data_IF_676523545496
#
_entry.id   IF_676523545496
#
_cell.length_a   1.000
_cell.length_b   1.000
_cell.length_c   1.000
_cell.angle_alpha   90.00
_cell.angle_beta   90.00
_cell.angle_gamma   90.00
#
_symmetry.space_group_name_H-M   'P 1'
#
loop_
_entity.id
_entity.type
_entity.pdbx_description
1 polymer ?
#
# COMPACT_ATOMS: atom_id res chain seq x y z
N UNK A 1 3.32 -23.97 -2.94
CA UNK A 1 1.99 -22.79 -3.88
C UNK A 1 2.45 -23.57 -5.25
N UNK A 2 1.77 -24.51 -5.96
CA UNK A 2 1.50 -24.72 -7.14
C UNK A 2 1.45 -23.23 -8.54
N UNK A 3 2.44 -22.31 -8.62
CA UNK A 3 2.89 -21.30 -9.36
C UNK A 3 2.63 -21.32 -11.00
N UNK A 4 2.15 -22.73 -11.45
CA UNK A 4 1.96 -23.28 -12.69
C UNK A 4 0.52 -22.76 -12.95
N UNK A 5 -0.44 -23.35 -11.82
CA UNK A 5 -1.82 -23.12 -11.93
C UNK A 5 -2.39 -21.45 -12.08
N UNK A 6 -1.70 -20.45 -11.41
CA UNK A 6 -2.07 -19.09 -11.08
C UNK A 6 -1.66 -18.29 -12.78
N UNK A 7 -0.74 -18.71 -13.48
CA UNK A 7 -0.17 -18.22 -14.58
C UNK A 7 -1.04 -18.72 -15.87
N UNK A 8 -1.69 -19.77 -15.59
CA UNK A 8 -2.75 -20.08 -16.44
C UNK A 8 -4.17 -19.82 -16.81
N UNK A 9 -4.74 -18.97 -15.56
CA UNK A 9 -5.70 -18.18 -14.94
C UNK A 9 -6.20 -17.14 -16.13
N UNK A 10 -7.23 -16.97 -16.34
CA UNK A 10 -7.53 -15.74 -16.91
C UNK A 10 -7.47 -14.47 -15.93
N UNK A 11 -6.91 -13.19 -16.65
CA UNK A 11 -6.62 -11.67 -15.99
C UNK A 11 -7.64 -10.82 -16.07
N UNK A 12 -8.27 -11.34 -14.70
CA UNK A 12 -9.33 -9.78 -14.84
C UNK A 12 -8.75 -8.48 -14.83
N UNK A 13 -8.26 -7.25 -16.24
CA UNK A 13 -7.70 -6.43 -16.06
C UNK A 13 -8.65 -5.50 -15.38
N UNK A 14 -9.77 -5.37 -15.68
CA UNK A 14 -10.83 -4.75 -15.49
C UNK A 14 -10.86 -4.60 -13.88
N UNK A 15 -11.14 -5.43 -13.31
CA UNK A 15 -10.77 -5.91 -11.89
C UNK A 15 -9.68 -4.89 -11.05
N UNK A 16 -8.80 -5.75 -11.65
CA UNK A 16 -7.06 -5.04 -11.44
C UNK A 16 -7.32 -3.40 -10.83
N UNK A 17 -7.97 -3.03 -12.44
CA UNK A 17 -7.54 -1.57 -12.58
C UNK A 17 -8.38 -0.61 -11.90
N UNK A 18 -9.31 -1.14 -11.26
CA UNK A 18 -10.67 -0.63 -10.23
C UNK A 18 -10.00 -0.86 -8.54
N UNK A 19 -9.61 -1.75 -8.73
CA UNK A 19 -8.95 -2.30 -6.82
C UNK A 19 -7.85 -0.99 -7.09
N UNK A 20 -6.79 -1.31 -7.95
CA UNK A 20 -5.60 -0.34 -7.83
C UNK A 20 -5.73 0.88 -7.71
N UNK A 21 -6.87 1.59 -8.44
CA UNK A 21 -6.97 3.04 -8.46
C UNK A 21 -7.80 3.17 -6.54
N UNK A 22 -8.89 2.39 -6.64
CA UNK A 22 -9.14 2.51 -5.20
C UNK A 22 -8.37 2.51 -4.16
N UNK A 23 -7.32 1.69 -4.24
CA UNK A 23 -6.42 1.36 -2.98
C UNK A 23 -5.47 2.11 -3.03
N UNK A 24 -4.88 2.57 -4.43
CA UNK A 24 -4.41 4.13 -4.48
C UNK A 24 -5.00 4.98 -3.59
N UNK A 25 -6.09 5.67 -4.10
CA UNK A 25 -6.58 6.91 -2.95
C UNK A 25 -7.19 6.50 -1.80
N UNK A 26 -7.16 4.93 -1.38
CA UNK A 26 -6.95 4.62 0.03
C UNK A 26 -5.52 5.13 0.76
N UNK A 27 -4.41 4.60 -0.26
CA UNK A 27 -3.15 4.62 0.52
C UNK A 27 -2.50 6.64 0.66
N UNK A 28 -3.40 7.18 -0.01
CA UNK A 28 -2.92 8.93 0.04
C UNK A 28 -3.89 9.21 1.51
N UNK A 29 -5.12 9.03 1.05
CA UNK A 29 -6.12 8.95 2.82
C UNK A 29 -5.42 8.61 3.52
N UNK A 30 -4.66 7.62 4.09
CA UNK A 30 -4.01 6.93 5.02
C UNK A 30 -2.64 7.55 5.50
N UNK A 31 -2.05 8.33 4.71
CA UNK A 31 -0.90 9.27 4.70
C UNK A 31 -1.30 10.42 5.07
N UNK A 32 -2.31 11.08 4.85
CA UNK A 32 -3.60 12.24 5.00
C UNK A 32 -4.03 12.05 6.69
N UNK A 33 -4.04 11.21 6.92
CA UNK A 33 -4.44 10.52 8.28
C UNK A 33 -3.38 10.43 9.46
N UNK A 34 -2.60 10.10 8.72
CA UNK A 34 -0.92 9.86 9.81
C UNK A 34 -0.68 10.97 10.16
N UNK A 35 -0.73 12.02 8.80
CA UNK A 35 0.18 13.44 8.96
C UNK A 35 -0.89 13.83 10.28
N UNK A 36 -2.29 14.23 10.19
CA UNK A 36 -3.02 14.83 11.28
C UNK A 36 -2.94 13.78 12.66
N UNK A 37 -2.66 12.78 12.68
CA UNK A 37 -2.45 11.78 14.47
C UNK A 37 -1.40 12.24 14.56
N UNK A 38 -0.31 12.24 13.85
CA UNK A 38 1.43 12.43 14.04
C UNK A 38 1.21 14.19 15.06
N UNK A 39 0.52 15.12 14.08
CA UNK A 39 0.23 16.52 14.63
C UNK A 39 -0.22 16.10 16.26
N UNK A 40 -1.42 15.68 16.01
CA UNK A 40 -2.59 15.48 16.95
C UNK A 40 -1.93 15.01 18.66
N UNK A 41 -0.75 13.94 18.41
CA UNK A 41 -0.01 13.70 19.34
C UNK A 41 0.87 14.46 19.63
N UNK A 42 1.83 15.15 18.76
CA UNK A 42 3.02 15.62 19.09
C UNK A 42 3.23 17.08 18.58
N UNK A 43 1.91 17.35 18.68
CA UNK A 43 1.57 19.03 18.65
C UNK A 43 2.47 19.70 17.91
N UNK A 44 1.93 21.12 17.17
CA UNK A 44 3.22 21.69 16.08
C UNK A 44 4.00 22.41 16.74
N UNK A 45 5.08 22.33 15.56
CA UNK A 45 6.46 22.97 15.65
C UNK A 45 7.99 22.07 16.08
N UNK A 46 8.82 22.60 16.46
CA UNK A 46 9.98 22.27 16.78
C UNK A 46 10.39 21.24 17.15
N UNK A 47 9.09 20.72 18.45
CA UNK A 47 8.83 19.46 19.09
C UNK A 47 8.59 17.99 18.18
N UNK A 48 7.42 18.39 17.29
CA UNK A 48 7.20 17.06 16.63
C UNK A 48 8.31 17.07 14.85
N UNK A 49 8.70 18.14 14.83
CA UNK A 49 9.64 18.35 14.01
C UNK A 49 10.90 17.48 14.49
N UNK A 50 11.92 17.97 15.32
CA UNK A 50 12.37 16.69 16.08
C UNK A 50 12.10 14.96 16.26
N UNK A 51 10.87 15.12 16.56
CA UNK A 51 9.92 13.47 16.59
C UNK A 51 10.40 13.35 15.24
N UNK A 52 9.88 13.73 14.50
CA UNK A 52 10.03 13.06 12.80
C UNK A 52 11.32 12.74 12.14
N UNK A 53 12.04 13.68 12.64
CA UNK A 53 13.76 13.19 12.72
C UNK A 53 14.13 11.48 13.00
N UNK A 54 13.46 11.77 13.55
CA UNK A 54 13.77 10.26 14.48
C UNK A 54 13.84 9.06 13.70
N UNK A 55 14.70 8.53 13.17
CA UNK A 55 14.85 7.08 12.25
C UNK A 55 13.62 5.97 12.45
N UNK A 56 13.28 5.56 13.36
CA UNK A 56 12.08 4.51 13.85
C UNK A 56 10.67 5.40 13.49
N UNK A 57 10.87 6.60 13.59
CA UNK A 57 9.38 7.42 13.84
C UNK A 57 9.04 8.09 11.73
N UNK A 58 10.64 8.43 11.28
CA UNK A 58 10.44 8.83 9.64
C UNK A 58 9.99 6.68 9.25
N UNK A 59 10.44 5.93 9.70
CA UNK A 59 10.17 4.90 9.04
C UNK A 59 8.80 4.60 9.16
N UNK A 60 8.23 4.62 9.98
CA UNK A 60 6.37 4.83 10.52
C UNK A 60 5.70 5.33 9.96
N UNK A 61 6.33 6.57 9.86
CA UNK A 61 4.98 8.11 9.27
C UNK A 61 5.97 7.63 7.26
N UNK A 62 6.77 7.12 7.12
CA UNK A 62 6.84 6.55 5.41
C UNK A 62 6.50 5.71 5.01
N UNK A 63 5.89 4.29 6.06
CA UNK A 63 5.83 3.13 5.55
C UNK A 63 4.62 2.59 5.97
N UNK A 64 4.51 3.02 7.13
CA UNK A 64 3.05 2.48 7.54
C UNK A 64 2.03 2.41 6.55
N UNK A 65 1.24 3.38 6.05
CA UNK A 65 0.13 3.45 4.90
C UNK A 65 0.51 2.29 4.37
N UNK A 66 1.70 1.96 3.51
CA UNK A 66 1.88 0.70 2.68
C UNK A 66 1.60 -1.04 3.34
N UNK A 67 1.87 -0.64 4.59
CA UNK A 67 2.36 -1.98 5.18
C UNK A 67 0.66 -2.29 5.54
N UNK A 68 0.19 -1.68 5.64
CA UNK A 68 -1.43 -1.26 5.97
C UNK A 68 -2.38 -1.93 5.00
N UNK A 69 -2.08 -1.87 3.84
CA UNK A 69 -3.00 -1.50 2.57
C UNK A 69 -2.31 -3.53 2.00
N UNK A 70 -0.72 -3.48 2.10
CA UNK A 70 0.09 -4.47 1.87
C UNK A 70 -0.81 -5.77 2.74
N UNK A 71 -0.50 -5.62 4.28
CA UNK A 71 -1.18 -6.15 4.71
C UNK A 71 -2.72 -6.88 4.47
N UNK A 72 -3.51 -5.82 4.12
CA UNK A 72 -4.58 -6.32 3.75
C UNK A 72 -4.85 -7.06 2.77
N UNK A 73 -4.16 -6.64 1.84
CA UNK A 73 -4.05 -7.69 0.66
C UNK A 73 -3.03 -8.57 1.01
N UNK A 74 -2.28 -9.12 1.57
CA UNK A 74 -1.58 -10.28 1.32
C UNK A 74 -2.77 -11.16 2.56
N UNK A 75 -3.45 -10.74 3.40
CA UNK A 75 -4.70 -11.86 4.24
C UNK A 75 -5.45 -12.26 3.25
N UNK A 76 -5.92 -10.96 2.55
CA UNK A 76 -6.98 -11.51 0.81
C UNK A 76 -6.45 -12.27 0.32
N UNK A 77 -5.29 -12.10 0.10
CA UNK A 77 -4.57 -13.09 -0.82
C UNK A 77 -4.40 -14.79 -0.27
N UNK A 78 -3.83 -14.64 1.10
CA UNK A 78 -3.97 -16.09 1.47
C UNK A 78 -5.51 -16.55 1.97
N UNK A 79 -6.23 -16.18 2.16
CA UNK A 79 -7.83 -16.28 2.12
C UNK A 79 -8.18 -16.72 0.96
N UNK A 80 -8.08 -16.05 -0.20
CA UNK A 80 -8.67 -16.66 -1.68
C UNK A 80 -7.80 -17.66 -1.98
N UNK A 81 -6.74 -17.95 -1.21
CA UNK A 81 -6.31 -19.35 -1.42
C UNK A 81 -6.44 -20.44 -1.14
N UNK A 82 -6.77 -20.61 0.47
CA UNK A 82 -7.88 -21.34 1.18
C UNK A 82 -9.18 -21.60 0.52
N UNK A 83 -9.89 -20.89 0.07
CA UNK A 83 -10.97 -20.76 -0.83
C UNK A 83 -10.81 -21.14 -2.09
N UNK A 84 -9.46 -21.61 -2.09
CA UNK A 84 -8.92 -21.76 -3.88
C UNK A 84 -9.74 -20.89 -4.87
N UNK A 85 -10.03 -19.77 -4.57
CA UNK A 85 -10.36 -18.44 -5.15
C UNK A 85 -8.92 -18.05 -6.26
N UNK A 86 -8.65 -18.90 -7.15
CA UNK A 86 -7.29 -18.59 -7.52
C UNK A 86 -7.31 -17.59 -8.56
N UNK A 87 -8.36 -16.98 -9.26
CA UNK A 87 -8.42 -16.24 -9.67
C UNK A 87 -8.62 -14.73 -9.01
N UNK A 88 -9.10 -14.61 -7.94
CA UNK A 88 -9.04 -13.27 -7.25
C UNK A 88 -7.93 -12.98 -6.51
N UNK A 89 -6.94 -13.90 -6.00
CA UNK A 89 -5.62 -14.47 -5.01
C UNK A 89 -4.85 -13.99 -6.50
N UNK A 90 -4.43 -14.40 -7.49
CA UNK A 90 -3.47 -13.70 -8.70
C UNK A 90 -3.76 -12.24 -8.91
N UNK A 91 -4.98 -12.21 -8.92
CA UNK A 91 -5.81 -10.60 -9.47
C UNK A 91 -5.07 -9.43 -7.88
N UNK A 92 -5.61 -9.97 -6.64
CA UNK A 92 -5.01 -9.21 -5.71
C UNK A 92 -3.09 -9.09 -5.34
N UNK A 93 -2.42 -10.16 -6.00
CA UNK A 93 -0.81 -10.46 -6.29
C UNK A 93 -0.83 -8.97 -7.30
N UNK A 94 -1.01 -9.41 -7.93
CA UNK A 94 -0.60 -7.65 -9.42
C UNK A 94 -1.39 -6.56 -8.89
N UNK A 95 -2.31 -6.36 -7.78
CA UNK A 95 -2.86 -5.38 -7.56
C UNK A 95 -1.51 -4.95 -6.59
N UNK A 96 -0.88 -5.71 -5.58
CA UNK A 96 -0.14 -5.42 -4.45
C UNK A 96 0.92 -4.89 -5.50
N UNK A 97 1.82 -5.70 -6.43
CA UNK A 97 2.73 -5.19 -7.27
C UNK A 97 2.44 -3.90 -7.94
N UNK A 98 1.36 -3.82 -8.32
CA UNK A 98 1.40 -2.62 -8.72
C UNK A 98 1.68 -1.30 -7.79
N UNK A 99 0.68 -1.35 -6.48
CA UNK A 99 0.57 -0.92 -5.63
C UNK A 99 2.01 -0.33 -5.38
N UNK A 100 2.99 -1.56 -4.71
CA UNK A 100 4.36 -1.45 -4.24
C UNK A 100 5.46 -0.38 -5.53
N UNK A 101 4.94 -0.97 -6.88
CA UNK A 101 6.16 0.45 -7.73
C UNK A 101 5.64 1.86 -7.92
N UNK A 102 3.95 1.96 -7.29
CA UNK A 102 3.33 3.05 -7.45
C UNK A 102 4.19 3.76 -6.08
N UNK A 103 4.27 3.07 -5.23
CA UNK A 103 4.66 3.66 -4.04
C UNK A 103 6.55 3.93 -3.46
N UNK A 104 6.57 2.99 -4.17
CA UNK A 104 8.15 3.72 -4.26
C UNK A 104 8.31 4.63 -5.60
N UNK A 105 7.82 4.78 -6.42
CA UNK A 105 7.79 6.11 -7.67
C UNK A 105 7.63 7.14 -7.07
N UNK A 106 7.09 7.48 -5.85
CA UNK A 106 6.28 9.02 -5.09
C UNK A 106 7.58 9.20 -5.20
N UNK A 107 8.48 8.96 -4.77
CA UNK A 107 9.76 10.06 -4.36
C UNK A 107 10.63 11.00 -5.52
N UNK A 108 10.51 9.73 -6.98
CA UNK A 108 10.63 10.70 -8.54
C UNK A 108 9.51 11.54 -8.74
N UNK A 109 8.40 11.15 -8.22
CA UNK A 109 6.43 11.76 -8.85
C UNK A 109 7.07 13.21 -7.63
N UNK A 110 7.15 13.08 -6.49
CA UNK A 110 7.55 14.35 -5.77
C UNK A 110 9.10 15.17 -6.08
N UNK A 111 10.13 14.84 -7.19
CA UNK A 111 10.81 15.27 -6.97
C UNK A 111 10.89 16.17 -8.29
N UNK A 112 9.52 15.42 -9.11
CA UNK A 112 9.14 16.28 -10.84
C UNK A 112 8.35 17.22 -10.79
N UNK A 113 7.26 17.46 -9.10
CA UNK A 113 6.06 18.58 -8.83
C UNK A 113 7.27 19.52 -7.93
N UNK A 114 8.30 19.47 -7.23
CA UNK A 114 8.52 20.46 -6.26
C UNK A 114 9.93 20.74 -6.76
#
# INVERSE_FOLDING_TARGET
MNLQKLTKLKTEYKSIAIKSILLCVILILLFIIEFFVFWGFYGEGATASRISEIWYVEIILDYLPIFIIGGYLMSQIFSNFNEQKYTESKTNIITLVILIVVFFMRNEIQQLIF
#
